data_IF_228066848072
#
_entry.id   IF_228066848072
#
_cell.length_a   1.000
_cell.length_b   1.000
_cell.length_c   1.000
_cell.angle_alpha   90.00
_cell.angle_beta   90.00
_cell.angle_gamma   90.00
#
_symmetry.space_group_name_H-M   'P 1'
#
loop_
_entity.id
_entity.type
_entity.pdbx_description
1 polymer ?
#
# COMPACT_ATOMS: atom_id res chain seq x y z
N UNK A 1 -43.62 14.81 -13.73
CA UNK A 1 -42.44 14.21 -13.55
C UNK A 1 -41.34 14.71 -13.01
N UNK A 2 -40.92 14.22 -11.49
CA UNK A 2 -39.89 14.89 -10.63
C UNK A 2 -38.83 13.57 -10.94
N UNK A 3 -38.01 14.17 -11.64
CA UNK A 3 -36.74 13.23 -11.38
C UNK A 3 -35.89 13.03 -10.36
N UNK A 4 -36.18 12.07 -9.41
CA UNK A 4 -35.61 11.36 -8.11
C UNK A 4 -34.05 12.12 -8.02
N UNK A 5 -32.96 13.13 -7.47
CA UNK A 5 -32.48 12.92 -7.43
C UNK A 5 -31.47 11.82 -6.77
N UNK A 6 -31.05 10.32 -6.91
CA UNK A 6 -30.64 10.03 -6.16
C UNK A 6 -29.46 10.31 -5.55
N UNK A 7 -29.09 10.20 -4.14
CA UNK A 7 -27.84 10.49 -3.68
C UNK A 7 -26.84 9.63 -3.95
N UNK A 8 -26.35 10.02 -4.60
CA UNK A 8 -24.72 9.24 -5.19
C UNK A 8 -23.99 8.80 -4.13
N UNK A 9 -24.16 7.98 -2.94
CA UNK A 9 -23.75 7.57 -2.08
C UNK A 9 -22.13 7.64 -2.33
N UNK A 10 -22.08 8.72 -2.09
CA UNK A 10 -20.21 9.01 -2.36
C UNK A 10 -19.68 8.77 -1.04
N UNK A 11 -19.40 7.33 -1.04
CA UNK A 11 -18.06 7.44 -0.03
C UNK A 11 -16.73 8.62 0.01
N UNK A 12 -16.96 8.89 1.50
CA UNK A 12 -16.49 10.47 1.57
C UNK A 12 -15.10 9.92 0.79
N UNK A 13 -14.67 11.00 -0.09
CA UNK A 13 -13.46 11.13 -0.71
C UNK A 13 -12.33 11.46 0.07
N UNK A 14 -11.47 10.23 0.01
CA UNK A 14 -10.41 9.87 0.80
C UNK A 14 -9.65 11.02 1.00
N UNK A 15 -8.97 11.56 2.60
CA UNK A 15 -8.41 12.74 2.71
C UNK A 15 -7.33 12.11 1.90
N UNK A 16 -6.31 13.43 1.46
CA UNK A 16 -5.68 13.72 0.78
C UNK A 16 -4.01 13.33 1.41
N UNK A 17 -4.61 13.45 3.04
CA UNK A 17 -3.40 12.90 3.55
C UNK A 17 -3.24 11.12 3.38
N UNK A 18 -4.96 10.61 3.42
CA UNK A 18 -4.30 9.01 2.99
C UNK A 18 -4.52 8.86 1.99
N UNK A 19 -4.58 9.65 0.72
CA UNK A 19 -4.67 8.85 -0.47
C UNK A 19 -2.58 8.98 -0.46
N UNK A 20 -1.85 10.06 -0.49
CA UNK A 20 -0.68 10.37 -0.04
C UNK A 20 -0.06 9.11 0.84
N UNK A 21 -0.39 8.60 2.11
CA UNK A 21 -0.30 7.63 2.70
C UNK A 21 0.01 6.09 1.66
N UNK A 22 -1.11 6.02 1.19
CA UNK A 22 -1.52 5.44 0.58
C UNK A 22 -1.01 4.53 -0.90
N UNK A 23 -0.61 5.59 -1.59
CA UNK A 23 0.00 5.71 -2.67
C UNK A 23 1.65 5.64 -2.66
N UNK A 24 2.06 6.10 -1.50
CA UNK A 24 3.17 6.49 -1.22
C UNK A 24 4.06 5.15 -0.73
N UNK A 25 3.24 4.31 -0.07
CA UNK A 25 3.62 2.89 1.09
C UNK A 25 3.18 1.76 -0.19
N UNK A 26 2.22 1.97 -1.58
CA UNK A 26 2.21 1.17 -2.44
C UNK A 26 3.69 0.78 -3.43
N UNK A 27 3.66 2.83 -3.71
CA UNK A 27 5.19 2.23 -4.28
C UNK A 27 6.66 2.08 -4.00
N UNK A 28 6.25 2.21 -2.54
CA UNK A 28 7.88 1.40 -2.18
C UNK A 28 7.55 -0.31 -1.78
N UNK A 29 6.35 -0.80 -1.34
CA UNK A 29 5.85 -1.92 -1.10
C UNK A 29 5.95 -2.53 -2.79
N UNK A 30 5.91 -2.31 -4.08
CA UNK A 30 6.05 -2.54 -5.23
C UNK A 30 7.61 -2.61 -5.73
N UNK A 31 8.48 -1.29 -5.63
CA UNK A 31 9.71 -1.27 -5.26
C UNK A 31 10.26 -2.90 -4.48
N UNK A 32 10.18 -2.65 -3.21
CA UNK A 32 10.08 -3.80 -2.31
C UNK A 32 10.04 -5.12 -2.86
N UNK A 33 9.60 -5.43 -3.79
CA UNK A 33 9.07 -7.03 -4.72
C UNK A 33 9.72 -6.42 -5.90
N UNK A 34 10.09 -5.71 -6.62
CA UNK A 34 10.94 -5.65 -7.66
C UNK A 34 12.30 -5.96 -7.54
N UNK A 35 12.72 -5.30 -6.63
CA UNK A 35 14.49 -5.43 -6.37
C UNK A 35 14.62 -6.21 -5.55
N UNK A 36 15.45 -7.54 -5.69
CA UNK A 36 16.38 -8.54 -5.17
C UNK A 36 17.03 -7.75 -3.91
N UNK A 37 18.05 -6.82 -3.98
CA UNK A 37 18.91 -6.13 -3.11
C UNK A 37 18.65 -4.61 -2.64
N UNK A 38 17.52 -4.43 -2.55
CA UNK A 38 17.17 -3.35 -1.18
C UNK A 38 16.67 -3.30 0.13
N UNK A 39 17.72 -2.81 1.00
CA UNK A 39 17.99 -2.87 1.95
C UNK A 39 16.84 -2.04 2.97
N UNK A 40 16.72 -2.23 4.11
CA UNK A 40 15.70 -2.01 5.09
C UNK A 40 15.78 -0.10 5.01
N UNK A 41 17.08 0.35 5.13
CA UNK A 41 17.62 1.54 5.21
C UNK A 41 16.93 2.71 3.90
N UNK A 42 17.10 1.94 2.92
CA UNK A 42 17.16 2.26 1.43
C UNK A 42 15.39 2.52 1.19
N UNK A 43 14.55 1.89 1.67
CA UNK A 43 13.21 1.72 1.81
C UNK A 43 12.91 2.87 2.90
N UNK A 44 13.11 2.69 4.05
CA UNK A 44 12.77 3.70 5.09
C UNK A 44 13.08 4.97 3.80
N UNK A 45 14.11 5.33 3.53
CA UNK A 45 14.26 6.46 2.76
C UNK A 45 13.29 7.25 1.98
N UNK A 46 13.12 6.32 0.95
CA UNK A 46 12.24 6.04 -0.03
C UNK A 46 10.35 6.29 0.81
N UNK A 47 9.70 5.67 1.93
CA UNK A 47 8.70 6.06 2.90
C UNK A 47 8.65 7.27 3.04
N UNK A 48 9.77 8.02 3.56
CA UNK A 48 9.99 9.06 4.50
C UNK A 48 9.74 10.31 2.89
N UNK A 49 10.79 10.21 1.67
CA UNK A 49 10.39 10.87 0.70
C UNK A 49 9.70 10.83 0.33
N UNK A 50 8.30 9.88 -0.21
CA UNK A 50 7.05 9.93 -0.49
C UNK A 50 5.54 10.31 0.57
N UNK A 51 6.04 9.75 1.90
CA UNK A 51 5.02 10.16 2.85
C UNK A 51 5.20 11.20 3.83
N UNK A 52 6.00 11.25 4.26
CA UNK A 52 6.79 12.15 5.05
C UNK A 52 7.63 12.09 6.52
N UNK A 53 8.70 12.16 7.18
CA UNK A 53 8.94 11.82 8.10
C UNK A 53 8.46 11.28 9.55
N UNK A 54 9.39 10.45 9.98
CA UNK A 54 8.70 9.65 11.46
C UNK A 54 7.72 8.03 10.84
N UNK A 55 7.74 7.94 9.18
CA UNK A 55 7.25 6.90 8.81
C UNK A 55 8.45 5.63 8.34
N UNK A 56 8.15 4.53 8.75
CA UNK A 56 8.88 3.50 8.15
C UNK A 56 8.36 2.40 7.13
N UNK A 57 9.00 1.53 6.40
CA UNK A 57 8.52 0.27 5.99
C UNK A 57 7.57 -0.32 6.72
N UNK A 58 7.99 -0.76 7.50
CA UNK A 58 6.95 -1.20 8.80
C UNK A 58 5.49 -0.71 8.92
N UNK A 59 5.79 0.52 9.62
CA UNK A 59 4.52 1.81 9.66
C UNK A 59 3.66 2.17 8.11
N UNK A 60 4.27 1.45 7.36
CA UNK A 60 3.85 2.01 5.62
C UNK A 60 2.94 0.72 5.66
N UNK A 61 3.52 -0.70 5.41
CA UNK A 61 2.80 -2.02 5.30
C UNK A 61 1.55 -2.22 6.27
N UNK A 62 1.66 -1.57 7.78
CA UNK A 62 0.87 -1.24 8.57
C UNK A 62 -0.22 -0.66 7.73
N UNK A 63 -0.22 0.35 7.56
CA UNK A 63 -1.29 1.12 6.81
C UNK A 63 -1.59 0.75 5.83
N UNK A 64 -1.30 -0.26 5.05
CA UNK A 64 -1.39 -0.75 3.70
C UNK A 64 -2.46 -2.03 4.15
N UNK A 65 -2.22 -2.51 5.15
CA UNK A 65 -2.88 -3.60 5.60
C UNK A 65 -4.70 -3.00 6.54
N UNK A 66 -4.95 -1.57 6.77
CA UNK A 66 -5.95 -0.86 7.21
C UNK A 66 -6.85 -0.67 6.28
N UNK A 67 -8.14 -0.43 7.10
CA UNK A 67 -9.55 -0.30 6.12
C UNK A 67 -9.15 1.21 5.51
N UNK A 68 -8.50 1.98 6.15
CA UNK A 68 -8.66 3.23 5.10
C UNK A 68 -7.96 3.62 3.85
N UNK A 69 -6.47 2.61 3.80
CA UNK A 69 -5.86 2.04 2.61
C UNK A 69 -6.76 1.82 1.84
N UNK A 70 -7.37 0.96 2.25
CA UNK A 70 -8.40 0.12 1.28
C UNK A 70 -9.72 0.93 0.85
N UNK A 71 -10.14 1.85 1.23
CA UNK A 71 -10.97 3.01 0.87
C UNK A 71 -10.05 4.07 -0.10
N UNK A 72 -9.16 4.04 -0.25
CA UNK A 72 -8.17 4.73 -1.03
C UNK A 72 -8.51 4.60 -2.07
N UNK A 73 -7.66 3.02 -2.05
CA UNK A 73 -7.49 1.94 -3.63
C UNK A 73 -9.39 1.72 -4.00
N UNK A 74 -9.89 1.69 -3.49
CA UNK A 74 -11.68 1.75 -3.83
C UNK A 74 -12.08 2.60 -4.64
N UNK A 75 -11.92 4.06 -4.18
CA UNK A 75 -12.36 5.58 -4.64
C UNK A 75 -11.43 5.82 -5.66
N UNK A 76 -10.68 5.24 -6.34
CA UNK A 76 -9.44 5.38 -7.55
C UNK A 76 -10.84 5.11 -8.59
N UNK A 77 -10.74 5.82 -9.61
CA UNK A 77 -11.04 5.24 -11.02
C UNK A 77 -10.52 4.02 -11.57
N UNK A 78 -11.36 2.96 -12.19
CA UNK A 78 -11.05 1.67 -12.73
C UNK A 78 -10.27 1.79 -14.34
N UNK A 79 -10.48 3.12 -14.59
CA UNK A 79 -9.67 3.27 -15.84
C UNK A 79 -8.16 4.37 -15.53
N UNK A 80 -7.42 3.84 -15.46
CA UNK A 80 -5.48 4.13 -15.03
C UNK A 80 -4.79 4.15 -14.57
N UNK A 81 -3.77 4.59 -14.51
CA UNK A 81 -2.40 4.02 -14.02
C UNK A 81 -1.78 5.11 -12.84
N UNK A 82 -1.84 4.98 -11.48
CA UNK A 82 -1.55 5.90 -10.45
C UNK A 82 -0.01 5.40 -10.06
N UNK A 83 0.68 6.15 -10.46
CA UNK A 83 2.30 5.72 -10.04
C UNK A 83 2.79 4.87 -11.07
N UNK A 84 2.50 4.70 -11.98
CA UNK A 84 2.96 3.53 -12.98
C UNK A 84 2.15 2.12 -12.32
N UNK A 85 1.04 1.74 -11.35
CA UNK A 85 0.37 0.95 -10.83
C UNK A 85 -0.76 0.93 -11.64
N UNK A 86 -1.53 -0.29 -11.95
CA UNK A 86 -3.09 -0.08 -12.58
C UNK A 86 -3.56 -0.47 -10.83
N UNK A 87 -5.01 -0.18 -11.05
CA UNK A 87 -5.86 -0.25 -9.91
C UNK A 87 -6.05 -1.54 -8.78
N UNK A 88 -5.66 -2.82 -10.48
CA UNK A 88 -5.56 -4.24 -9.70
C UNK A 88 -4.25 -4.31 -8.92
N UNK A 89 -3.18 -4.42 -9.87
CA UNK A 89 -1.56 -4.21 -9.10
C UNK A 89 -1.81 -3.69 -7.78
N UNK A 90 -2.41 -2.67 -7.34
CA UNK A 90 -2.61 -2.05 -6.26
C UNK A 90 -3.07 -2.43 -5.26
N UNK A 91 -4.49 -3.62 -5.58
CA UNK A 91 -5.14 -4.27 -5.43
C UNK A 91 -4.66 -5.49 -4.65
N UNK A 92 -4.05 -6.09 -5.63
CA UNK A 92 -3.37 -6.95 -5.28
C UNK A 92 -2.11 -7.20 -3.92
N UNK A 93 -1.35 -5.69 -4.26
CA UNK A 93 -0.12 -5.63 -3.20
C UNK A 93 -0.84 -5.15 -2.30
N UNK A 94 -1.88 -4.78 -1.90
CA UNK A 94 -2.85 -4.52 -0.63
C UNK A 94 -3.33 -5.45 -0.11
N UNK A 95 -3.37 -6.51 -1.02
CA UNK A 95 -4.05 -8.02 -0.44
C UNK A 95 -2.63 -8.74 0.17
N UNK A 96 -1.40 -8.97 -0.51
CA UNK A 96 -0.29 -9.20 0.11
C UNK A 96 0.38 -8.68 1.02
N UNK A 97 -0.17 -7.51 1.54
CA UNK A 97 0.31 -6.42 2.64
C UNK A 97 -0.32 -7.24 3.49
N UNK A 98 -2.15 -7.12 3.46
CA UNK A 98 -2.88 -7.86 4.38
C UNK A 98 -2.28 -8.76 4.87
N UNK A 99 -1.94 -10.03 4.06
CA UNK A 99 -1.74 -11.09 4.19
C UNK A 99 -0.30 -11.19 5.01
N UNK A 100 0.82 -10.27 4.79
CA UNK A 100 2.70 -10.32 5.23
C UNK A 100 1.37 -9.65 7.47
N UNK A 101 0.67 -8.49 7.11
CA UNK A 101 0.05 -8.49 8.74
C UNK A 101 -0.29 -9.32 9.45
N UNK A 102 -1.11 -10.21 9.26
CA UNK A 102 -1.63 -11.20 9.38
C UNK A 102 -0.36 -12.49 10.34
N UNK A 103 0.63 -12.30 9.25
CA UNK A 103 1.34 -13.23 10.04
C UNK A 103 2.81 -12.58 11.23
N UNK A 104 2.30 -11.51 11.27
CA UNK A 104 3.66 -10.82 12.21
C UNK A 104 3.58 -10.96 13.64
N UNK A 105 5.09 -11.59 13.59
CA UNK A 105 5.45 -12.03 14.90
C UNK A 105 5.23 -10.32 15.81
N UNK A 106 5.24 -10.10 17.61
CA UNK A 106 5.54 -9.10 18.13
C UNK A 106 6.65 -8.33 18.06
N UNK A 107 7.92 -9.24 17.64
CA UNK A 107 9.23 -8.61 17.10
C UNK A 107 9.44 -8.00 15.49
N UNK A 108 8.37 -8.15 14.97
CA UNK A 108 7.92 -8.14 13.52
C UNK A 108 9.36 -6.35 13.33
N UNK A 109 10.04 -6.21 12.13
CA UNK A 109 10.67 -5.01 11.73
C UNK A 109 11.06 -5.26 10.67
N UNK A 110 11.70 -4.37 9.77
CA UNK A 110 11.65 -3.89 8.25
C UNK A 110 12.61 -4.90 7.96
N UNK A 111 13.45 -5.58 8.45
CA UNK A 111 14.42 -6.48 8.21
C UNK A 111 13.76 -7.72 8.34
N UNK A 112 12.92 -8.24 9.40
CA UNK A 112 11.84 -9.44 9.28
C UNK A 112 11.12 -9.32 7.75
N UNK A 113 9.89 -7.84 7.45
CA UNK A 113 9.30 -7.98 6.48
C UNK A 113 10.08 -8.23 5.26
N UNK A 114 11.57 -7.43 4.95
CA UNK A 114 12.25 -7.76 3.82
C UNK A 114 12.42 -9.17 3.47
N UNK A 115 13.50 -9.66 4.20
CA UNK A 115 13.01 -11.55 4.35
C UNK A 115 11.68 -11.95 3.95
N UNK A 116 10.92 -12.16 4.31
CA UNK A 116 9.58 -12.29 4.69
C UNK A 116 8.76 -12.11 2.78
N UNK A 117 8.86 -10.95 2.56
CA UNK A 117 9.11 -10.36 1.14
C UNK A 117 9.92 -11.25 -0.39
N UNK A 118 10.92 -11.31 0.00
CA UNK A 118 12.29 -12.29 -0.63
C UNK A 118 11.70 -13.92 -0.68
N UNK A 119 11.06 -14.05 0.62
CA UNK A 119 11.42 -15.43 1.02
C UNK A 119 9.50 -15.98 0.15
N UNK A 120 8.31 -15.27 0.04
CA UNK A 120 7.15 -15.30 -0.90
C UNK A 120 7.75 -14.98 -2.13
N UNK A 121 8.27 -14.43 -2.72
CA UNK A 121 8.67 -14.30 -4.43
C UNK A 121 9.05 -16.01 -4.46
N UNK A 122 10.18 -16.45 -4.15
CA UNK A 122 10.75 -16.99 -4.44
C UNK A 122 9.82 -18.76 -4.29
N UNK A 123 9.11 -18.66 -3.31
CA UNK A 123 7.95 -20.05 -3.84
C UNK A 123 6.84 -19.66 -4.90
N UNK A 124 6.60 -18.57 -5.75
CA UNK A 124 6.46 -18.15 -6.94
C UNK A 124 6.80 -18.44 -8.13
N UNK A 125 8.20 -19.05 -8.15
CA UNK A 125 8.86 -19.38 -9.39
C UNK A 125 9.17 -20.76 -9.30
#
# INVERSE_FOLDING_TARGET
MNTDCEPINLMPAPAITDARKTLGALAVFAMARNEQLIDAHSLNREIESRIGTGWSFLTAMQWLGGEKAQAVVQGLAEQGTYGGLSKQAMRDLMQSAHALCQQWPPHANDNWLLARIVADQRQAH
#
